data_IF_229339097426
#
_entry.id   IF_229339097426
#
_cell.length_a   1.000
_cell.length_b   1.000
_cell.length_c   1.000
_cell.angle_alpha   90.00
_cell.angle_beta   90.00
_cell.angle_gamma   90.00
#
_symmetry.space_group_name_H-M   'P 1'
#
loop_
_entity.id
_entity.type
_entity.pdbx_description
1 polymer ?
#
# COMPACT_ATOMS: atom_id res chain seq x y z
N UNK A 1 -31.43 -35.55 19.09
CA UNK A 1 -30.99 -34.46 18.99
C UNK A 1 -29.28 -34.71 18.92
N UNK A 2 -28.66 -35.37 19.83
CA UNK A 2 -27.56 -35.53 19.13
C UNK A 2 -26.85 -35.20 18.22
N UNK A 3 -27.29 -36.17 16.70
CA UNK A 3 -26.64 -36.16 15.20
C UNK A 3 -27.11 -34.80 14.97
N UNK A 4 -28.14 -33.62 15.42
CA UNK A 4 -28.57 -32.40 15.34
C UNK A 4 -27.33 -31.56 15.26
N UNK A 5 -26.84 -31.68 16.72
CA UNK A 5 -25.47 -31.10 17.61
C UNK A 5 -24.36 -31.21 16.74
N UNK A 6 -24.08 -32.53 16.40
CA UNK A 6 -22.99 -32.88 15.36
C UNK A 6 -23.02 -32.22 14.27
N UNK A 7 -23.79 -32.03 13.68
CA UNK A 7 -24.29 -31.50 12.35
C UNK A 7 -23.92 -29.87 12.06
N UNK A 8 -24.47 -29.04 13.13
CA UNK A 8 -23.97 -27.65 13.46
C UNK A 8 -22.44 -27.65 13.97
N UNK A 9 -21.78 -28.72 14.33
CA UNK A 9 -20.82 -28.57 14.45
C UNK A 9 -19.72 -28.62 13.24
N UNK A 10 -20.00 -29.94 11.97
CA UNK A 10 -19.67 -29.83 11.40
C UNK A 10 -19.56 -28.63 10.70
N UNK A 11 -20.89 -28.18 10.43
CA UNK A 11 -21.47 -26.99 9.70
C UNK A 11 -20.43 -25.79 9.81
N UNK A 12 -20.13 -25.50 11.51
CA UNK A 12 -19.36 -24.29 12.23
C UNK A 12 -17.94 -24.54 11.72
N UNK A 13 -17.47 -25.78 11.37
CA UNK A 13 -15.89 -25.99 11.24
C UNK A 13 -16.47 -25.69 9.29
N UNK A 14 -16.85 -25.98 8.71
CA UNK A 14 -16.78 -25.48 6.96
C UNK A 14 -17.03 -24.06 6.91
N UNK A 15 -17.65 -23.26 8.13
CA UNK A 15 -18.04 -22.47 7.69
C UNK A 15 -16.76 -21.15 8.05
N UNK A 16 -15.91 -21.68 9.46
CA UNK A 16 -14.31 -21.08 9.97
C UNK A 16 -13.66 -21.27 9.17
N UNK A 17 -13.52 -22.55 8.08
CA UNK A 17 -12.56 -22.81 7.40
C UNK A 17 -12.45 -21.71 5.90
N UNK A 18 -14.06 -21.63 5.57
CA UNK A 18 -14.29 -20.44 4.73
C UNK A 18 -14.12 -19.17 4.85
N UNK A 19 -14.20 -19.35 6.72
CA UNK A 19 -13.83 -17.18 6.95
C UNK A 19 -12.42 -17.30 6.69
N UNK A 20 -11.53 -18.67 7.34
CA UNK A 20 -10.15 -18.24 7.34
C UNK A 20 -9.50 -18.38 5.91
N UNK A 21 -10.20 -18.71 4.58
CA UNK A 21 -10.15 -18.30 2.95
C UNK A 21 -10.13 -17.20 3.01
N UNK A 22 -11.19 -16.30 3.32
CA UNK A 22 -11.73 -15.08 3.17
C UNK A 22 -10.83 -14.34 4.36
N UNK A 23 -10.48 -14.54 4.87
CA UNK A 23 -8.98 -13.51 5.97
C UNK A 23 -8.34 -13.71 5.06
N UNK A 24 -7.65 -14.87 4.47
CA UNK A 24 -6.61 -14.81 3.80
C UNK A 24 -6.89 -13.68 2.37
N UNK A 25 -7.20 -14.55 1.38
CA UNK A 25 -7.87 -13.25 0.66
C UNK A 25 -7.54 -11.76 0.49
N UNK A 26 -8.06 -11.41 1.95
CA UNK A 26 -8.22 -10.11 2.49
C UNK A 26 -6.77 -9.45 2.91
N UNK A 27 -6.34 -10.22 3.49
CA UNK A 27 -4.44 -9.56 3.63
C UNK A 27 -3.48 -9.95 2.17
N UNK A 28 -4.24 -10.23 1.09
CA UNK A 28 -3.42 -9.69 -0.07
C UNK A 28 -3.21 -7.90 -0.33
N UNK A 29 -4.31 -7.46 -0.13
CA UNK A 29 -4.85 -6.10 0.04
C UNK A 29 -3.55 -5.13 -0.05
N UNK A 30 -2.97 -4.88 1.23
CA UNK A 30 -2.22 -4.04 2.36
C UNK A 30 -0.57 -4.30 1.59
N UNK A 31 -0.24 -5.24 0.91
CA UNK A 31 0.50 -5.53 0.04
C UNK A 31 0.69 -5.16 -0.96
N UNK A 32 -0.22 -4.80 -1.53
CA UNK A 32 -0.08 -4.19 -2.93
C UNK A 32 -0.71 -2.81 -2.42
N UNK A 33 -0.56 -2.02 -2.00
CA UNK A 33 -0.93 -0.78 -1.13
C UNK A 33 0.24 0.17 -0.96
N UNK A 34 1.19 -0.49 -0.37
CA UNK A 34 2.52 -0.05 -0.17
C UNK A 34 3.36 0.30 -1.13
N UNK A 35 3.48 -0.84 -2.40
CA UNK A 35 3.71 -0.86 -3.22
C UNK A 35 3.35 0.48 -3.90
N UNK A 36 1.90 0.67 -4.37
CA UNK A 36 1.68 1.68 -4.91
C UNK A 36 1.83 3.32 -4.65
N UNK A 37 1.75 3.26 -2.87
CA UNK A 37 2.42 3.80 -2.48
C UNK A 37 3.95 4.63 -3.01
N UNK A 38 4.42 3.41 -2.77
CA UNK A 38 6.17 3.90 -3.16
C UNK A 38 6.15 4.44 -4.73
N UNK A 39 5.39 3.73 -5.54
CA UNK A 39 5.18 4.63 -6.91
C UNK A 39 4.81 5.31 -7.27
N UNK A 40 3.70 5.98 -6.55
CA UNK A 40 2.94 7.67 -6.43
C UNK A 40 3.65 8.44 -5.78
N UNK A 41 4.81 8.00 -4.91
CA UNK A 41 6.26 9.08 -4.38
C UNK A 41 7.10 9.04 -5.58
N UNK A 42 7.78 8.22 -6.02
CA UNK A 42 8.52 8.11 -6.88
C UNK A 42 8.07 8.47 -8.42
N UNK A 43 6.63 8.92 -8.66
CA UNK A 43 5.89 9.55 -9.65
C UNK A 43 6.13 11.31 -9.77
N UNK A 44 5.81 11.01 -8.15
CA UNK A 44 5.51 13.23 -7.42
C UNK A 44 6.44 13.44 -7.58
N UNK A 45 8.14 13.22 -7.32
CA UNK A 45 9.37 12.94 -6.76
C UNK A 45 10.04 13.28 -8.99
N UNK A 46 9.55 12.30 -10.02
CA UNK A 46 10.26 12.58 -11.24
C UNK A 46 9.38 13.61 -12.05
N UNK A 47 8.30 14.38 -11.29
CA UNK A 47 7.87 15.55 -11.70
C UNK A 47 8.35 17.15 -11.44
N UNK A 48 8.67 16.92 -9.82
CA UNK A 48 9.60 17.96 -9.11
C UNK A 48 11.03 17.82 -10.02
N UNK A 49 11.66 17.13 -10.56
CA UNK A 49 12.68 16.75 -11.15
C UNK A 49 12.83 17.42 -12.04
N UNK A 50 12.04 16.84 -12.94
CA UNK A 50 11.42 17.57 -14.50
C UNK A 50 11.45 19.47 -14.18
N UNK A 51 10.52 19.75 -13.24
CA UNK A 51 9.89 21.00 -13.10
C UNK A 51 11.53 21.78 -13.01
N UNK A 52 12.36 21.36 -11.87
CA UNK A 52 13.90 22.07 -11.33
C UNK A 52 14.83 21.97 -12.56
N UNK A 53 14.51 20.62 -13.66
CA UNK A 53 15.40 20.43 -14.51
C UNK A 53 15.20 21.77 -15.70
N UNK A 54 13.84 22.09 -16.06
CA UNK A 54 13.02 23.09 -16.97
C UNK A 54 13.59 24.19 -16.28
N UNK A 55 13.46 24.43 -15.38
CA UNK A 55 14.09 26.14 -14.51
C UNK A 55 15.38 26.44 -14.59
N UNK A 56 16.10 25.14 -13.89
CA UNK A 56 17.70 25.69 -14.46
C UNK A 56 18.40 25.80 -16.14
N UNK A 57 17.53 25.22 -16.74
CA UNK A 57 17.82 25.06 -18.12
C UNK A 57 17.80 26.33 -18.62
N UNK A 58 16.51 27.25 -18.34
CA UNK A 58 16.09 28.13 -18.78
C UNK A 58 16.99 29.35 -18.26
N UNK A 59 17.41 29.08 -16.89
CA UNK A 59 18.38 30.00 -16.47
C UNK A 59 19.63 30.12 -16.47
N UNK A 60 20.03 28.83 -17.53
CA UNK A 60 21.45 28.41 -17.95
C UNK A 60 21.54 29.37 -19.16
N UNK A 61 19.89 29.49 -19.88
CA UNK A 61 20.17 29.94 -21.19
C UNK A 61 20.48 31.42 -21.27
N UNK A 62 19.43 31.77 -20.49
CA UNK A 62 19.20 33.59 -20.15
C UNK A 62 20.85 33.98 -19.78
N UNK A 63 21.53 32.99 -18.73
CA UNK A 63 23.02 33.68 -18.56
C UNK A 63 23.80 33.67 -19.74
N UNK A 64 23.69 32.40 -21.08
CA UNK A 64 24.51 32.53 -21.99
C UNK A 64 24.75 33.95 -22.49
N UNK A 65 23.10 34.04 -22.95
CA UNK A 65 22.93 35.07 -23.28
C UNK A 65 23.54 36.50 -23.47
N UNK A 66 23.77 36.68 -21.38
CA UNK A 66 24.14 37.76 -21.14
C UNK A 66 25.78 37.94 -21.36
N UNK A 67 26.59 35.92 -21.46
CA UNK A 67 28.01 35.78 -21.49
C UNK A 67 27.97 36.48 -23.08
N UNK A 68 27.23 36.74 -24.28
CA UNK A 68 27.51 36.56 -25.41
C UNK A 68 27.39 38.16 -25.50
N UNK A 69 26.24 38.25 -24.76
CA UNK A 69 25.90 40.17 -25.41
C UNK A 69 27.71 40.87 -24.73
N UNK A 70 27.64 40.83 -23.88
CA UNK A 70 29.15 41.26 -22.91
C UNK A 70 30.50 40.56 -23.54
N UNK A 71 30.25 39.41 -24.27
CA UNK A 71 31.45 39.19 -25.79
C UNK A 71 31.45 40.49 -26.60
N UNK A 72 30.27 40.05 -27.10
CA UNK A 72 29.94 41.22 -28.51
C UNK A 72 30.20 42.90 -28.07
N UNK A 73 30.11 43.51 -26.64
CA UNK A 73 30.73 44.73 -26.16
C UNK A 73 32.22 44.71 -26.18
N UNK A 74 32.65 43.43 -25.24
CA UNK A 74 34.32 43.56 -25.48
C UNK A 74 34.40 43.55 -26.96
N UNK A 75 34.45 42.97 -28.00
CA UNK A 75 34.64 43.12 -29.30
C UNK A 75 34.41 44.23 -29.91
N UNK A 76 33.27 45.12 -29.52
CA UNK A 76 33.01 46.28 -29.82
C UNK A 76 34.01 47.54 -29.54
N UNK A 77 34.45 47.35 -27.85
CA UNK A 77 35.26 48.18 -27.37
C UNK A 77 36.93 47.99 -27.19
N UNK A 78 37.07 47.14 -28.14
CA UNK A 78 38.59 46.55 -28.64
C UNK A 78 38.58 47.29 -29.66
N UNK A 79 37.64 46.99 -30.73
CA UNK A 79 37.75 47.99 -32.34
C UNK A 79 37.60 49.03 -31.69
N UNK A 80 36.99 49.94 -30.81
CA UNK A 80 36.85 51.50 -30.67
C UNK A 80 38.47 51.82 -29.76
N UNK A 81 39.22 51.06 -29.04
CA UNK A 81 40.53 51.79 -28.75
C UNK A 81 41.19 51.76 -30.07
N UNK A 82 41.53 51.22 -30.90
CA UNK A 82 41.90 51.37 -32.17
C UNK A 82 41.59 52.73 -32.92
N UNK A 83 40.44 53.55 -32.52
CA UNK A 83 40.12 54.56 -33.34
C UNK A 83 40.46 55.73 -32.34
N UNK A 84 40.37 55.37 -31.35
CA UNK A 84 40.68 56.60 -30.57
C UNK A 84 41.42 57.50 -30.30
N UNK A 85 41.86 58.87 -31.03
CA UNK A 85 42.88 59.94 -30.82
C UNK A 85 43.36 60.71 -29.38
N UNK A 86 42.53 60.72 -28.53
CA UNK A 86 41.86 61.59 -27.25
C UNK A 86 42.12 60.31 -25.74
N UNK A 87 43.40 60.93 -25.37
CA UNK A 87 43.56 60.09 -23.73
C UNK A 87 42.66 59.93 -22.96
N UNK A 88 41.95 60.88 -22.50
CA UNK A 88 40.73 60.60 -21.48
C UNK A 88 39.56 59.71 -22.12
N UNK A 89 39.45 59.91 -23.27
CA UNK A 89 38.24 58.40 -23.83
C UNK A 89 39.03 57.56 -23.89
N UNK A 90 40.11 57.26 -24.20
CA UNK A 90 40.73 55.82 -24.42
C UNK A 90 40.88 54.88 -22.77
N UNK A 91 41.34 55.96 -21.75
CA UNK A 91 40.94 55.14 -20.54
C UNK A 91 39.47 54.91 -19.96
N UNK A 92 38.61 55.82 -20.31
CA UNK A 92 36.93 55.51 -20.14
C UNK A 92 37.18 54.10 -21.12
N UNK A 93 37.30 54.04 -22.24
CA UNK A 93 36.99 52.64 -22.93
C UNK A 93 37.87 51.36 -22.33
N UNK A 94 38.66 51.40 -22.15
CA UNK A 94 39.92 50.74 -21.15
C UNK A 94 39.02 50.26 -19.87
N UNK A 95 38.73 51.13 -19.19
CA UNK A 95 38.18 50.47 -17.82
C UNK A 95 36.41 50.24 -18.25
N UNK A 96 35.64 50.39 -19.27
CA UNK A 96 34.37 49.66 -19.32
C UNK A 96 35.31 48.50 -19.83
N UNK A 97 35.95 47.66 -20.81
CA UNK A 97 36.89 46.39 -20.80
C UNK A 97 37.02 45.77 -19.77
N UNK A 98 37.75 46.15 -18.93
CA UNK A 98 37.96 45.60 -18.03
C UNK A 98 36.91 45.16 -16.99
N UNK A 99 36.41 46.01 -16.80
CA UNK A 99 34.68 45.60 -16.67
C UNK A 99 34.19 44.71 -16.95
N UNK A 100 33.80 45.13 -18.06
CA UNK A 100 32.83 43.72 -18.58
C UNK A 100 33.55 42.20 -18.89
N UNK A 101 35.06 42.39 -19.06
CA UNK A 101 35.75 41.48 -18.84
C UNK A 101 35.52 40.67 -17.25
N UNK A 102 35.92 41.16 -16.21
CA UNK A 102 35.41 40.54 -15.02
C UNK A 102 34.14 40.24 -15.23
N UNK A 103 33.12 40.76 -15.53
CA UNK A 103 31.68 40.37 -15.36
C UNK A 103 31.18 38.83 -16.66
N UNK A 104 32.27 38.93 -17.87
CA UNK A 104 32.09 37.45 -18.39
C UNK A 104 32.93 36.45 -17.64
N UNK A 105 34.01 36.77 -16.76
CA UNK A 105 34.45 36.07 -16.21
C UNK A 105 33.94 35.35 -14.60
N UNK A 106 33.37 36.42 -14.22
CA UNK A 106 32.00 35.81 -13.06
C UNK A 106 30.78 34.92 -14.00
N UNK A 107 29.91 35.32 -14.29
CA UNK A 107 28.84 34.43 -15.35
C UNK A 107 29.23 33.22 -15.96
N UNK A 108 30.80 33.24 -16.23
CA UNK A 108 31.41 32.11 -17.02
C UNK A 108 31.57 30.67 -16.03
N UNK A 109 31.92 31.61 -14.66
CA UNK A 109 32.09 30.50 -13.00
C UNK A 109 30.84 30.08 -12.93
N UNK A 110 29.63 31.22 -12.92
CA UNK A 110 28.34 30.64 -12.73
C UNK A 110 27.52 29.66 -13.55
N UNK A 111 28.07 29.68 -14.91
CA UNK A 111 27.49 29.18 -16.20
C UNK A 111 28.05 27.62 -15.45
N UNK A 112 29.26 27.28 -15.45
CA UNK A 112 30.18 26.12 -14.78
C UNK A 112 28.86 25.54 -13.64
N UNK A 113 28.57 26.25 -13.05
CA UNK A 113 28.39 25.97 -11.70
C UNK A 113 26.76 24.94 -12.26
N UNK A 114 25.98 25.80 -12.94
CA UNK A 114 24.58 25.75 -13.49
C UNK A 114 24.81 24.21 -14.28
N UNK A 115 25.73 24.32 -15.11
CA UNK A 115 25.61 22.83 -15.59
C UNK A 115 26.02 21.55 -15.05
N UNK A 116 26.94 21.40 -13.85
CA UNK A 116 26.86 20.57 -12.69
C UNK A 116 26.06 20.38 -11.89
N UNK A 117 24.85 21.91 -11.66
CA UNK A 117 23.69 21.75 -11.17
C UNK A 117 23.06 20.34 -12.20
N UNK A 118 22.55 20.84 -13.29
CA UNK A 118 21.56 20.17 -14.33
C UNK A 118 22.09 18.96 -14.78
N UNK A 119 23.79 18.41 -14.18
CA UNK A 119 23.85 17.36 -14.38
C UNK A 119 23.87 16.34 -13.47
N UNK A 120 23.66 17.02 -11.95
CA UNK A 120 22.90 16.18 -11.30
C UNK A 120 21.51 15.75 -11.06
N UNK A 121 20.73 16.99 -11.51
CA UNK A 121 19.20 16.64 -11.60
C UNK A 121 19.02 15.53 -12.38
N UNK A 122 19.73 15.69 -13.62
CA UNK A 122 19.79 14.22 -14.72
C UNK A 122 19.90 13.44 -14.27
N UNK A 123 20.60 13.06 -13.18
CA UNK A 123 21.67 11.67 -12.65
C UNK A 123 19.98 11.52 -11.59
N UNK A 124 19.82 12.25 -11.07
CA UNK A 124 18.58 11.86 -10.08
C UNK A 124 17.30 11.23 -10.83
N UNK A 125 17.31 11.92 -11.93
CA UNK A 125 16.14 11.56 -12.86
C UNK A 125 15.70 10.27 -13.59
N UNK A 126 17.54 10.14 -13.98
CA UNK A 126 17.73 8.60 -14.18
C UNK A 126 17.52 7.36 -13.12
N UNK A 127 18.03 7.86 -12.03
CA UNK A 127 18.01 7.11 -10.95
C UNK A 127 16.47 6.79 -10.48
N UNK A 128 15.96 7.90 -10.38
CA UNK A 128 14.41 7.77 -9.88
C UNK A 128 13.29 7.06 -10.66
N UNK A 129 13.85 6.94 -12.75
CA UNK A 129 12.83 6.60 -13.18
C UNK A 129 13.61 4.93 -13.19
N UNK A 130 14.34 4.57 -13.06
CA UNK A 130 15.02 2.95 -13.21
C UNK A 130 14.15 2.73 -11.84
N UNK A 131 14.12 3.22 -10.19
CA UNK A 131 13.57 3.00 -9.46
C UNK A 131 11.86 2.53 -9.40
N UNK A 132 11.60 3.65 -10.61
CA UNK A 132 10.08 3.44 -10.56
C UNK A 132 9.60 2.14 -11.81
N UNK A 133 10.61 2.27 -12.59
CA UNK A 133 10.61 0.76 -13.44
C UNK A 133 10.55 -0.43 -12.64
N UNK A 134 11.71 -0.51 -11.98
CA UNK A 134 11.79 -1.86 -11.27
C UNK A 134 10.34 -1.83 -10.20
N UNK A 135 9.85 -0.79 -9.62
CA UNK A 135 8.84 -0.79 -8.63
C UNK A 135 7.56 -1.08 -9.26
N UNK A 136 7.33 -0.89 -10.86
CA UNK A 136 5.76 -1.05 -11.71
C UNK A 136 6.12 -2.53 -12.29
N UNK A 137 7.59 -3.33 -11.87
CA UNK A 137 7.72 -4.75 -12.85
C UNK A 137 7.62 -5.75 -11.26
N UNK A 138 8.19 -4.56 -10.14
CA UNK A 138 7.57 -5.74 -8.97
C UNK A 138 5.99 -5.32 -8.65
N UNK A 139 5.16 -4.64 -8.82
CA UNK A 139 4.05 -4.67 -8.71
C UNK A 139 2.81 -5.36 -9.47
N UNK A 140 3.44 -5.77 -10.51
CA UNK A 140 3.03 -6.20 -12.18
C UNK A 140 3.29 -7.77 -11.69
N UNK A 141 4.39 -8.21 -11.02
CA UNK A 141 4.69 -9.96 -10.79
C UNK A 141 3.95 -10.26 -9.65
N UNK A 142 3.65 -9.10 -8.21
CA UNK A 142 2.56 -9.34 -7.15
C UNK A 142 1.54 -9.55 -7.98
N UNK A 143 0.67 -8.88 -8.48
CA UNK A 143 -0.51 -8.65 -8.79
C UNK A 143 -0.87 -10.19 -10.00
N UNK A 144 0.38 -10.23 -10.60
CA UNK A 144 0.26 -12.07 -11.08
C UNK A 144 -0.30 -13.13 -10.32
N UNK A 145 0.89 -13.07 -9.45
CA UNK A 145 0.93 -13.76 -8.38
C UNK A 145 -0.45 -13.84 -7.46
N UNK A 146 -0.79 -13.18 -6.44
CA UNK A 146 -1.99 -12.52 -6.33
C UNK A 146 -3.64 -12.86 -7.00
N UNK A 147 -3.64 -12.96 -8.20
CA UNK A 147 -4.38 -13.43 -8.97
C UNK A 147 -4.34 -14.87 -9.24
N UNK A 148 -3.10 -15.27 -9.47
CA UNK A 148 -3.25 -16.95 -9.45
C UNK A 148 -3.54 -17.29 -8.20
N UNK A 149 -3.38 -17.07 -6.80
CA UNK A 149 -4.04 -17.39 -5.31
C UNK A 149 -5.54 -17.06 -5.14
N UNK A 150 -5.74 -16.11 -5.18
CA UNK A 150 -7.31 -15.45 -5.47
C UNK A 150 -8.05 -16.40 -6.48
N UNK A 151 -7.98 -16.55 -7.65
CA UNK A 151 -8.73 -17.81 -8.39
C UNK A 151 -8.67 -19.09 -7.60
N UNK A 152 -7.20 -19.66 -7.14
CA UNK A 152 -7.24 -21.11 -6.39
C UNK A 152 -8.17 -21.33 -4.81
N UNK A 153 -8.33 -20.37 -4.05
CA UNK A 153 -9.06 -19.64 -3.22
C UNK A 153 -10.30 -19.51 -3.60
N UNK A 154 -10.60 -19.04 -4.63
CA UNK A 154 -11.82 -18.87 -4.98
C UNK A 154 -12.45 -20.09 -5.55
N UNK A 155 -12.15 -20.80 -5.87
CA UNK A 155 -12.08 -22.80 -5.97
C UNK A 155 -12.66 -23.18 -4.74
N UNK A 156 -12.22 -22.78 -3.97
CA UNK A 156 -12.30 -23.76 -2.78
C UNK A 156 -13.09 -23.10 -1.84
N UNK A 157 -13.50 -21.68 -1.77
CA UNK A 157 -14.49 -21.09 -1.43
C UNK A 157 -16.13 -21.72 -2.15
N UNK A 158 -15.83 -21.80 -3.14
CA UNK A 158 -17.22 -22.49 -4.24
C UNK A 158 -17.62 -23.76 -3.67
N UNK A 159 -16.49 -24.66 -3.52
CA UNK A 159 -16.40 -25.72 -3.01
C UNK A 159 -17.34 -26.17 -1.32
N UNK A 160 -16.51 -25.35 -0.62
CA UNK A 160 -16.89 -25.44 0.51
C UNK A 160 -18.38 -25.15 0.84
N UNK A 161 -18.89 -23.33 -0.22
CA UNK A 161 -20.21 -23.24 -0.01
C UNK A 161 -20.85 -24.29 -0.60
N UNK A 162 -20.83 -24.95 -1.55
CA UNK A 162 -21.78 -26.56 -1.90
C UNK A 162 -21.56 -27.49 -0.83
N UNK A 163 -20.25 -27.57 -0.52
CA UNK A 163 -20.34 -28.61 0.73
C UNK A 163 -21.31 -28.02 2.35
N UNK A 164 -21.29 -26.77 2.58
CA UNK A 164 -22.28 -25.61 3.81
C UNK A 164 -23.82 -26.40 3.38
N UNK A 165 -24.17 -25.82 1.79
CA UNK A 165 -25.27 -26.04 1.60
C UNK A 165 -25.74 -27.13 1.48
N UNK A 166 -25.06 -28.37 1.18
CA UNK A 166 -25.59 -29.99 1.90
C UNK A 166 -25.54 -29.69 2.79
N UNK A 167 -25.04 -29.92 3.51
CA UNK A 167 -24.64 -29.63 4.95
C UNK A 167 -25.76 -29.05 5.92
N UNK A 168 -26.45 -27.97 5.35
CA UNK A 168 -27.32 -27.19 6.09
C UNK A 168 -28.80 -27.61 5.85
N UNK A 169 -28.87 -28.45 4.58
CA UNK A 169 -30.06 -29.25 4.67
C UNK A 169 -30.32 -30.52 5.16
N UNK A 170 -29.49 -31.04 5.95
CA UNK A 170 -29.77 -32.30 6.84
C UNK A 170 -29.96 -31.60 8.24
N UNK A 171 -29.78 -30.05 8.34
CA UNK A 171 -29.81 -29.67 10.00
C UNK A 171 -31.62 -29.64 9.96
N UNK A 172 -31.94 -29.33 11.16
CA UNK A 172 -33.45 -28.77 11.13
C UNK A 172 -34.02 -27.46 11.01
N UNK A 173 -34.54 -26.82 9.94
CA UNK A 173 -34.77 -25.66 9.88
C UNK A 173 -34.76 -24.23 10.74
N UNK A 174 -35.27 -24.95 12.16
CA UNK A 174 -35.56 -23.75 13.31
C UNK A 174 -33.88 -24.08 13.68
N UNK A 175 -33.50 -24.94 14.41
CA UNK A 175 -31.42 -24.92 14.72
C UNK A 175 -30.75 -23.98 13.67
N UNK A 176 -30.86 -24.45 12.20
CA UNK A 176 -29.98 -23.79 11.28
C UNK A 176 -30.10 -21.80 11.18
N UNK A 177 -31.86 -21.78 11.47
CA UNK A 177 -32.14 -20.33 11.71
C UNK A 177 -31.38 -19.58 12.87
N UNK A 178 -31.37 -20.58 13.86
CA UNK A 178 -30.96 -19.83 14.98
C UNK A 178 -29.56 -20.13 15.65
N UNK A 179 -28.49 -20.80 14.59
CA UNK A 179 -27.21 -20.78 14.31
C UNK A 179 -26.58 -19.63 13.42
N UNK A 180 -27.41 -19.43 12.35
CA UNK A 180 -27.38 -18.28 11.63
C UNK A 180 -27.37 -17.04 11.98
N UNK A 181 -28.54 -16.89 12.96
CA UNK A 181 -28.63 -15.57 13.75
C UNK A 181 -27.02 -15.30 14.58
N UNK A 182 -26.72 -16.11 15.58
CA UNK A 182 -26.25 -16.31 16.36
C UNK A 182 -24.57 -16.09 15.62
N UNK A 183 -24.51 -16.91 14.21
CA UNK A 183 -22.93 -16.52 13.26
C UNK A 183 -23.02 -15.13 13.25
N UNK A 184 -23.97 -14.39 12.69
CA UNK A 184 -23.76 -13.50 12.43
C UNK A 184 -23.43 -12.20 13.09
N UNK A 185 -23.20 -12.77 14.83
CA UNK A 185 -22.71 -11.98 15.73
C UNK A 185 -20.93 -12.73 15.96
N UNK A 186 -21.15 -13.84 16.10
CA UNK A 186 -19.80 -14.49 16.67
C UNK A 186 -19.34 -15.25 15.58
N UNK A 187 -18.26 -15.25 15.57
CA UNK A 187 -17.87 -16.59 14.23
C UNK A 187 -17.76 -17.79 15.03
N UNK A 188 -18.23 -18.14 16.21
CA UNK A 188 -18.14 -19.74 16.63
C UNK A 188 -19.78 -19.77 17.21
N UNK A 189 -20.77 -19.48 16.37
CA UNK A 189 -22.04 -19.80 16.89
C UNK A 189 -22.37 -21.28 18.08
N UNK A 190 -21.90 -22.19 18.08
CA UNK A 190 -21.53 -22.97 18.26
C UNK A 190 -20.35 -23.53 19.06
N UNK A 191 -20.68 -23.71 21.31
CA UNK A 191 -19.29 -23.81 21.53
C UNK A 191 -19.77 -25.21 22.58
N UNK A 192 -18.64 -25.39 23.05
CA UNK A 192 -18.70 -26.58 24.29
C UNK A 192 -18.77 -26.04 24.94
N UNK A 193 -19.79 -26.72 26.46
CA UNK A 193 -19.70 -26.54 27.98
C UNK A 193 -19.31 -27.63 28.27
N UNK A 194 -18.17 -27.66 28.93
CA UNK A 194 -17.36 -28.64 29.77
C UNK A 194 -17.16 -28.02 31.17
N UNK A 195 -17.38 -29.30 32.29
CA UNK A 195 -17.26 -28.66 33.95
C UNK A 195 -17.93 -27.55 33.90
N UNK A 196 -19.16 -27.77 33.67
CA UNK A 196 -20.21 -26.52 33.82
C UNK A 196 -19.69 -25.16 33.43
N UNK A 197 -19.21 -24.80 32.25
CA UNK A 197 -18.38 -23.86 32.11
C UNK A 197 -18.75 -23.92 30.48
N UNK A 198 -19.17 -22.43 29.83
CA UNK A 198 -19.06 -22.01 28.50
C UNK A 198 -17.92 -21.63 27.75
N UNK A 199 -16.86 -22.57 26.75
CA UNK A 199 -16.01 -22.47 26.44
C UNK A 199 -15.99 -21.17 25.86
N UNK A 200 -17.27 -20.75 25.36
CA UNK A 200 -17.45 -19.22 24.52
C UNK A 200 -17.14 -17.84 25.11
N UNK A 201 -17.74 -18.07 26.28
CA UNK A 201 -17.65 -16.73 27.00
C UNK A 201 -17.11 -16.99 28.97
N UNK A 202 -16.48 -18.45 28.82
CA UNK A 202 -16.05 -18.57 30.03
C UNK A 202 -17.02 -18.35 30.95
N UNK A 203 -18.35 -18.06 30.55
CA UNK A 203 -19.05 -17.97 32.54
C UNK A 203 -19.69 -19.27 32.56
N UNK A 204 -19.69 -19.75 34.02
CA UNK A 204 -20.29 -21.01 34.75
C UNK A 204 -22.00 -20.64 34.15
N UNK A 205 -22.08 -22.23 33.46
CA UNK A 205 -23.59 -22.34 33.24
C UNK A 205 -24.29 -22.87 34.38
N UNK A 206 -26.03 -22.41 34.62
CA UNK A 206 -26.11 -23.28 36.09
C UNK A 206 -26.48 -24.57 35.83
N UNK A 207 -26.16 -25.13 37.44
CA UNK A 207 -26.17 -26.49 36.83
C UNK A 207 -27.35 -27.53 36.08
N UNK A 208 -28.26 -26.70 36.63
CA UNK A 208 -29.99 -27.19 36.11
C UNK A 208 -29.67 -27.18 34.77
N UNK A 209 -29.31 -26.11 34.08
CA UNK A 209 -29.22 -25.91 32.51
C UNK A 209 -27.78 -27.11 31.79
N UNK A 210 -27.06 -27.36 32.64
CA UNK A 210 -25.62 -27.79 32.06
C UNK A 210 -26.33 -29.79 32.29
N UNK A 211 -27.21 -29.94 33.23
CA UNK A 211 -27.42 -31.47 33.59
C UNK A 211 -28.59 -31.71 32.38
N UNK A 212 -29.08 -30.40 31.50
CA UNK A 212 -29.92 -30.82 31.11
C UNK A 212 -29.37 -30.85 29.38
N UNK A 213 -28.25 -30.23 29.24
CA UNK A 213 -27.40 -30.18 28.14
C UNK A 213 -26.65 -31.29 28.32
N UNK A 214 -26.49 -32.58 29.04
CA UNK A 214 -25.92 -33.62 29.10
C UNK A 214 -26.84 -34.83 28.78
N UNK A 215 -27.85 -34.92 29.53
CA UNK A 215 -28.97 -35.18 28.55
C UNK A 215 -29.62 -35.30 27.40
N UNK A 216 -28.79 -34.68 26.63
CA UNK A 216 -28.84 -34.15 25.00
C UNK A 216 -30.28 -34.51 24.63
N UNK A 217 -31.53 -34.44 25.06
CA UNK A 217 -32.99 -33.74 25.01
C UNK A 217 -33.12 -32.83 23.53
N UNK A 218 -32.54 -31.57 24.09
CA UNK A 218 -33.29 -30.35 23.43
C UNK A 218 -31.52 -29.28 23.22
N UNK A 219 -32.06 -28.58 21.81
CA UNK A 219 -31.12 -27.60 21.99
C UNK A 219 -30.63 -26.38 22.72
N UNK A 220 -29.77 -26.03 23.46
CA UNK A 220 -29.49 -25.07 24.56
C UNK A 220 -28.55 -24.18 24.11
N UNK A 221 -29.22 -23.31 24.50
CA UNK A 221 -27.80 -22.33 24.63
C UNK A 221 -27.52 -21.50 26.10
N UNK A 222 -26.05 -21.28 25.91
CA UNK A 222 -25.45 -20.55 26.90
C UNK A 222 -26.94 -19.07 27.37
N UNK A 223 -26.98 -19.24 28.93
CA UNK A 223 -27.75 -17.86 28.94
C UNK A 223 -26.95 -16.50 28.60
N UNK A 224 -25.23 -16.29 29.08
CA UNK A 224 -25.08 -15.12 28.94
C UNK A 224 -24.81 -14.94 27.70
N UNK A 225 -24.22 -15.41 27.00
CA UNK A 225 -23.50 -15.10 25.64
C UNK A 225 -24.44 -15.57 24.21
N UNK A 226 -25.39 -16.69 24.89
CA UNK A 226 -26.56 -17.00 23.67
C UNK A 226 -26.38 -17.78 22.52
N UNK A 227 -25.02 -18.30 23.09
CA UNK A 227 -24.64 -19.26 21.73
C UNK A 227 -24.79 -21.03 22.17
N UNK A 228 -25.15 -21.32 20.90
CA UNK A 228 -25.87 -22.64 21.04
C UNK A 228 -24.86 -23.87 21.83
N UNK A 229 -25.01 -24.65 23.27
CA UNK A 229 -24.11 -25.67 23.73
C UNK A 229 -23.96 -26.55 23.30
N UNK A 230 -22.76 -27.46 23.25
CA UNK A 230 -23.03 -28.46 22.97
C UNK A 230 -21.95 -29.34 24.05
N UNK A 231 -22.29 -30.22 24.52
CA UNK A 231 -21.25 -31.66 25.92
C UNK A 231 -20.03 -31.66 25.52
N UNK A 232 -19.31 -31.13 26.34
CA UNK A 232 -17.64 -31.36 25.79
C UNK A 232 -17.51 -33.30 26.50
N UNK A 233 -16.97 -34.07 25.14
CA UNK A 233 -17.00 -34.96 26.04
C UNK A 233 -15.97 -35.16 27.11
N UNK A 234 -16.10 -35.10 28.46
CA UNK A 234 -15.22 -35.30 29.39
C UNK A 234 -14.72 -36.61 28.99
N UNK A 235 -13.31 -36.28 29.44
CA UNK A 235 -11.94 -37.86 29.53
C UNK A 235 -13.11 -38.57 30.29
N UNK A 236 -13.43 -39.88 29.88
CA UNK A 236 -13.82 -40.82 31.21
C UNK A 236 -12.03 -41.34 31.74
N UNK A 237 -11.92 -40.69 32.62
CA UNK A 237 -11.00 -41.65 33.46
C UNK A 237 -10.95 -43.12 33.86
#
# INVERSE_FOLDING_TARGET
>A
MEKQMQLLRELQEIDAGLDQIRDTQESFAPGLDTIKEDIALLESAAQEYQQELAAKEVERRDLRDVVERLKGLIAQSKEKITQISNNKEYFAVLKELEHNQKQVERQEVELLGLVEEIDSIKKQIADNDHDLEEKKSELATKEKEIAKQVAALEKKIRAGEKGRQNKAKEINEVFLRRYQRIRRRFKDAVVVAENGTCKGCNVNVPPQVYNNLLKGQELLSCPNCQRIMVPGHGEED
#
